data_IF_211504445816
#
_entry.id   IF_211504445816
#
_cell.length_a   1.000
_cell.length_b   1.000
_cell.length_c   1.000
_cell.angle_alpha   90.00
_cell.angle_beta   90.00
_cell.angle_gamma   90.00
#
_symmetry.space_group_name_H-M   'P 1'
#
loop_
_entity.id
_entity.type
_entity.pdbx_description
1 polymer ?
#
# COMPACT_ATOMS: atom_id res chain seq x y z
N UNK A 1 6.81 19.89 23.45
CA UNK A 1 8.23 20.21 24.22
C UNK A 1 8.72 19.33 25.45
N UNK A 2 7.78 18.66 25.72
CA UNK A 2 7.46 17.90 27.06
C UNK A 2 8.77 18.21 28.27
N UNK A 3 8.04 19.68 28.37
CA UNK A 3 8.83 20.33 29.92
C UNK A 3 7.95 19.21 31.08
N UNK A 4 7.87 18.64 31.63
CA UNK A 4 6.83 18.20 33.09
C UNK A 4 6.19 19.66 33.80
N UNK A 5 5.12 19.52 33.54
CA UNK A 5 4.66 20.82 34.46
C UNK A 5 3.93 20.46 36.11
N UNK A 6 3.59 19.16 36.13
CA UNK A 6 3.17 18.25 37.46
C UNK A 6 3.15 17.13 37.06
N UNK A 7 2.99 16.31 38.76
CA UNK A 7 3.41 15.40 38.76
C UNK A 7 2.03 14.84 39.96
N UNK A 8 0.88 14.71 39.73
CA UNK A 8 -0.41 14.72 40.64
C UNK A 8 -0.98 13.10 40.60
N UNK A 9 -1.88 12.46 41.39
CA UNK A 9 -2.73 11.50 42.00
C UNK A 9 -2.04 10.75 43.57
N UNK A 10 -2.84 10.14 43.83
CA UNK A 10 -2.49 8.99 44.92
C UNK A 10 -0.93 8.66 45.67
N UNK A 11 0.17 8.65 44.38
CA UNK A 11 1.63 8.20 44.43
C UNK A 11 2.52 8.98 43.86
N UNK A 12 2.22 10.32 43.85
CA UNK A 12 2.99 11.80 43.50
C UNK A 12 4.20 11.62 44.62
N UNK A 13 3.54 11.86 45.71
CA UNK A 13 5.04 11.80 46.60
C UNK A 13 5.62 10.65 46.15
N UNK A 14 5.58 9.77 45.84
CA UNK A 14 6.25 8.68 46.35
C UNK A 14 6.50 7.72 44.72
N UNK A 15 6.22 6.98 43.45
CA UNK A 15 6.15 6.77 42.32
C UNK A 15 6.69 7.53 41.07
N UNK A 16 5.59 8.63 41.44
CA UNK A 16 5.85 9.71 41.16
C UNK A 16 7.01 10.15 40.99
N UNK A 17 7.62 10.45 42.12
CA UNK A 17 8.87 11.15 42.37
C UNK A 17 10.04 10.30 41.88
N UNK A 18 9.83 8.70 41.99
CA UNK A 18 10.65 7.76 41.24
C UNK A 18 11.03 7.47 39.96
N UNK A 19 9.59 7.25 39.11
CA UNK A 19 9.78 7.11 38.02
C UNK A 19 10.94 7.81 37.33
N UNK A 20 11.74 8.07 36.33
CA UNK A 20 12.76 8.57 35.86
C UNK A 20 12.10 8.60 34.21
N UNK A 21 10.93 7.63 33.85
CA UNK A 21 10.59 7.58 32.58
C UNK A 21 9.53 8.90 32.62
N UNK A 22 9.56 9.68 31.56
CA UNK A 22 8.82 10.96 31.62
C UNK A 22 8.02 11.05 29.97
N UNK A 23 8.42 12.24 29.16
CA UNK A 23 8.12 12.38 28.14
C UNK A 23 8.26 11.30 26.99
N UNK A 24 7.23 10.47 25.93
CA UNK A 24 8.03 9.58 25.48
C UNK A 24 8.09 8.35 25.59
N UNK A 25 8.58 7.88 26.77
CA UNK A 25 9.10 7.16 27.32
C UNK A 25 10.75 7.70 27.68
N UNK A 26 11.43 8.81 27.32
CA UNK A 26 12.59 8.97 27.81
C UNK A 26 13.25 9.26 29.33
N UNK A 27 14.00 9.21 29.63
CA UNK A 27 15.02 9.00 30.76
C UNK A 27 14.66 10.60 30.86
N UNK A 28 14.10 10.96 32.23
CA UNK A 28 14.50 12.67 32.57
C UNK A 28 14.84 12.34 33.84
N UNK A 29 16.28 13.38 33.77
CA UNK A 29 16.99 13.36 34.82
C UNK A 29 16.65 14.87 35.19
N UNK A 30 16.36 14.93 36.96
CA UNK A 30 15.56 15.98 37.57
C UNK A 30 16.36 16.90 38.12
N UNK A 31 18.00 16.35 37.91
CA UNK A 31 18.84 17.42 39.22
C UNK A 31 19.09 17.89 37.63
N UNK A 32 19.40 17.85 36.26
CA UNK A 32 19.75 18.54 35.16
C UNK A 32 18.60 19.22 34.37
N UNK A 33 17.72 18.56 34.68
CA UNK A 33 16.17 19.00 33.77
C UNK A 33 16.27 18.68 32.20
N UNK A 34 17.20 17.29 31.58
CA UNK A 34 17.48 16.93 30.89
C UNK A 34 16.80 15.83 30.41
N UNK A 35 16.85 15.28 29.90
CA UNK A 35 16.07 13.72 28.47
C UNK A 35 17.17 13.54 28.04
N UNK A 36 17.47 12.32 28.58
CA UNK A 36 18.95 11.21 27.51
C UNK A 36 18.00 10.25 26.44
N UNK A 37 18.43 10.53 25.69
CA UNK A 37 18.07 9.63 24.25
C UNK A 37 18.67 8.77 23.71
N UNK A 38 19.46 8.65 24.28
CA UNK A 38 20.75 7.72 24.12
C UNK A 38 21.70 8.18 23.14
N UNK A 39 21.60 8.68 22.29
CA UNK A 39 23.20 9.50 21.71
C UNK A 39 23.27 11.05 22.21
N UNK A 40 21.95 11.90 22.85
CA UNK A 40 21.81 13.25 23.06
C UNK A 40 21.08 13.25 24.25
N UNK A 41 21.57 14.54 24.52
CA UNK A 41 20.45 15.41 25.48
C UNK A 41 19.65 16.14 25.09
N UNK A 42 18.41 16.05 25.60
CA UNK A 42 17.38 17.25 25.26
C UNK A 42 16.65 17.62 26.29
N UNK A 43 16.86 19.38 26.07
CA UNK A 43 16.42 20.30 27.03
C UNK A 43 14.98 20.89 26.65
N UNK A 44 13.88 20.23 26.84
CA UNK A 44 12.48 20.61 26.69
C UNK A 44 11.90 21.86 27.28
N UNK A 45 12.89 22.85 27.96
CA UNK A 45 12.67 24.14 28.55
C UNK A 45 12.87 24.87 26.78
N UNK A 46 14.23 24.88 26.21
CA UNK A 46 13.73 25.63 25.07
C UNK A 46 14.18 24.85 23.86
N UNK A 47 13.30 23.49 23.94
CA UNK A 47 12.66 22.32 23.00
C UNK A 47 14.03 22.49 21.60
N UNK A 48 14.88 21.58 22.29
CA UNK A 48 16.20 21.58 21.52
C UNK A 48 17.15 20.54 22.34
N UNK A 49 18.35 19.77 21.48
CA UNK A 49 19.30 19.30 21.77
C UNK A 49 20.41 20.55 22.27
N UNK A 50 21.28 19.57 23.18
CA UNK A 50 22.19 20.58 24.06
C UNK A 50 23.48 20.01 23.11
N UNK A 51 23.57 18.79 22.69
CA UNK A 51 24.67 18.28 21.91
C UNK A 51 24.46 18.11 20.52
N UNK A 52 24.93 18.85 19.53
CA UNK A 52 24.98 18.69 17.68
C UNK A 52 25.02 16.92 17.64
N UNK A 53 24.03 16.54 16.72
CA UNK A 53 23.96 15.60 15.99
C UNK A 53 24.73 15.17 15.28
N UNK A 54 25.04 13.40 14.74
CA UNK A 54 25.69 13.17 13.82
C UNK A 54 25.67 14.45 12.35
N UNK A 55 27.19 14.61 11.79
CA UNK A 55 27.27 15.73 10.51
C UNK A 55 26.39 15.00 9.20
N UNK A 56 26.78 13.41 9.31
CA UNK A 56 25.71 12.89 8.26
C UNK A 56 24.34 13.11 7.97
N UNK A 57 23.20 13.06 8.63
CA UNK A 57 22.19 13.93 8.81
C UNK A 57 21.58 15.13 7.94
N UNK A 58 23.22 15.89 7.74
CA UNK A 58 22.93 16.74 7.12
C UNK A 58 22.93 16.34 5.18
N UNK A 59 22.69 15.28 5.16
CA UNK A 59 23.27 14.83 3.74
C UNK A 59 21.47 13.67 3.39
N UNK A 60 20.84 13.64 4.22
CA UNK A 60 20.00 12.88 4.33
C UNK A 60 18.63 13.46 3.37
N UNK A 61 18.09 14.86 3.85
CA UNK A 61 16.98 15.43 2.86
C UNK A 61 17.41 16.50 3.08
N UNK A 62 18.31 17.34 1.70
CA UNK A 62 18.80 18.05 1.68
C UNK A 62 17.79 19.56 0.95
N UNK A 63 16.63 18.84 0.83
CA UNK A 63 15.32 20.03 0.48
C UNK A 63 14.49 20.00 1.99
N UNK A 64 15.23 19.93 3.13
CA UNK A 64 14.51 20.25 4.45
C UNK A 64 15.28 21.11 5.28
N UNK A 65 15.21 22.31 4.54
CA UNK A 65 16.12 23.31 5.77
C UNK A 65 16.46 23.44 7.34
N UNK A 66 15.52 22.69 8.16
CA UNK A 66 15.45 22.22 9.02
C UNK A 66 16.39 21.37 9.84
N UNK A 67 16.75 20.44 8.66
CA UNK A 67 17.95 18.87 8.75
C UNK A 67 19.17 19.62 9.16
N UNK A 68 19.43 21.00 8.81
CA UNK A 68 20.47 21.75 8.45
C UNK A 68 21.02 22.16 10.15
N UNK A 69 19.87 22.12 11.06
CA UNK A 69 20.11 22.69 12.58
C UNK A 69 20.26 20.98 13.34
N UNK A 70 21.88 20.58 13.67
CA UNK A 70 22.33 19.53 14.06
C UNK A 70 21.73 19.28 15.74
N UNK A 71 20.79 20.64 15.69
CA UNK A 71 20.19 20.88 17.86
C UNK A 71 18.86 20.53 17.77
N UNK A 72 17.88 20.51 16.38
CA UNK A 72 16.47 20.12 16.56
C UNK A 72 15.92 18.83 16.60
N UNK A 73 14.97 19.47 17.64
CA UNK A 73 14.58 18.12 18.34
C UNK A 73 12.81 18.07 17.37
N UNK A 74 12.68 17.13 16.50
CA UNK A 74 11.41 16.14 15.90
C UNK A 74 11.23 16.91 15.18
N UNK A 75 12.35 18.38 14.22
CA UNK A 75 12.12 18.85 12.94
C UNK A 75 11.32 20.29 13.34
N UNK A 76 11.39 20.71 14.64
CA UNK A 76 10.43 21.67 15.35
C UNK A 76 8.97 21.14 15.46
N UNK A 77 8.51 19.94 15.44
CA UNK A 77 7.24 19.31 15.07
C UNK A 77 7.16 18.24 15.82
N UNK A 78 7.19 18.26 17.26
CA UNK A 78 6.99 17.38 18.28
C UNK A 78 5.82 16.52 18.95
N UNK A 79 5.09 17.29 18.42
CA UNK A 79 3.23 16.86 18.49
C UNK A 79 3.26 15.92 17.29
N UNK A 80 3.45 15.94 15.82
CA UNK A 80 3.69 15.07 14.77
C UNK A 80 4.46 14.15 14.49
N UNK A 81 5.94 14.27 14.88
CA UNK A 81 6.80 13.27 15.01
C UNK A 81 8.12 12.96 16.75
N UNK A 82 8.33 12.05 16.41
CA UNK A 82 9.11 11.37 17.43
C UNK A 82 11.24 11.21 17.22
N UNK A 83 11.42 11.35 18.04
CA UNK A 83 12.77 10.80 17.89
C UNK A 83 13.36 9.93 19.05
N UNK A 84 13.20 8.72 18.73
CA UNK A 84 13.28 7.70 19.90
C UNK A 84 14.82 6.87 20.42
N UNK A 85 16.00 7.41 19.42
CA UNK A 85 17.19 7.30 19.65
C UNK A 85 17.84 8.58 19.92
N UNK A 86 17.03 10.13 19.52
CA UNK A 86 17.76 10.76 19.07
C UNK A 86 19.16 10.75 18.85
N UNK A 87 18.82 10.42 16.97
CA UNK A 87 19.17 10.27 15.76
C UNK A 87 18.53 10.94 14.85
N UNK A 88 16.98 10.31 14.56
CA UNK A 88 16.52 10.55 13.23
C UNK A 88 14.51 11.27 13.97
N UNK A 89 14.66 12.41 13.36
CA UNK A 89 12.90 12.36 14.14
C UNK A 89 12.51 11.73 12.37
N UNK A 90 11.24 10.78 13.49
CA UNK A 90 10.42 10.41 12.49
C UNK A 90 8.98 10.69 12.09
N UNK A 91 8.09 10.87 11.33
CA UNK A 91 6.75 11.40 11.31
C UNK A 91 5.38 10.19 11.68
N UNK A 92 5.14 10.37 13.55
CA UNK A 92 4.30 9.54 13.75
C UNK A 92 3.17 8.78 12.96
N UNK A 93 2.56 9.46 12.06
CA UNK A 93 1.53 8.88 11.28
C UNK A 93 2.30 7.83 9.98
N UNK A 94 3.37 8.36 9.68
CA UNK A 94 4.57 7.00 9.03
C UNK A 94 4.49 6.02 9.76
N UNK A 95 4.94 5.51 10.92
CA UNK A 95 4.61 4.61 11.42
C UNK A 95 2.97 3.38 11.11
N UNK A 96 1.84 4.68 11.47
CA UNK A 96 0.39 4.21 11.34
C UNK A 96 0.04 3.78 10.29
N UNK A 97 0.74 4.84 8.65
CA UNK A 97 0.48 4.62 7.39
C UNK A 97 1.06 3.23 7.08
N UNK A 98 2.77 3.05 7.70
CA UNK A 98 3.14 1.97 7.02
C UNK A 98 2.39 0.16 7.33
N UNK A 99 1.98 0.41 9.13
CA UNK A 99 1.15 -0.33 9.73
C UNK A 99 -0.25 -1.36 8.72
N UNK A 100 -0.79 0.44 8.67
CA UNK A 100 -2.16 0.12 7.34
C UNK A 100 -1.84 -0.65 5.98
N UNK A 101 -0.75 -0.07 5.47
CA UNK A 101 -0.82 -0.61 4.64
C UNK A 101 0.29 -2.23 4.56
N UNK A 102 0.85 -2.92 5.52
CA UNK A 102 1.12 -3.86 4.95
C UNK A 102 0.27 -5.01 5.32
N UNK A 103 -0.38 -4.72 6.80
CA UNK A 103 -1.90 -4.85 6.75
C UNK A 103 -2.87 -5.57 5.55
N UNK A 104 -3.19 -4.19 5.25
CA UNK A 104 -3.95 -4.18 3.70
C UNK A 104 -2.87 -5.45 2.75
N UNK A 105 -1.71 -5.25 2.26
CA UNK A 105 -1.23 -6.04 2.02
C UNK A 105 -1.03 -7.92 1.91
N UNK A 106 -1.17 -8.24 3.25
CA UNK A 106 -1.72 -9.49 4.06
C UNK A 106 -2.91 -9.75 4.28
N UNK A 107 -4.12 -8.83 4.02
CA UNK A 107 -5.42 -8.90 4.16
C UNK A 107 -5.28 -9.73 2.14
N UNK A 108 -5.10 -9.05 1.36
CA UNK A 108 -4.79 -8.80 -0.07
C UNK A 108 -4.04 -10.01 -0.49
N UNK A 109 -3.02 -10.63 0.13
CA UNK A 109 -2.75 -12.05 -0.12
C UNK A 109 -3.13 -12.97 0.42
N UNK A 110 -3.73 -12.63 1.52
CA UNK A 110 -4.64 -13.86 2.21
C UNK A 110 -5.62 -14.29 1.07
N UNK A 111 -6.58 -13.05 0.88
CA UNK A 111 -7.74 -13.59 -0.08
C UNK A 111 -7.63 -14.07 -1.49
N UNK A 112 -6.61 -13.49 -2.08
CA UNK A 112 -5.53 -13.91 -2.93
C UNK A 112 -5.37 -15.37 -2.82
N UNK A 113 -4.82 -16.02 -2.22
CA UNK A 113 -4.18 -17.30 -1.59
C UNK A 113 -5.12 -18.32 -0.98
N UNK A 114 -6.85 -17.87 -0.85
CA UNK A 114 -8.30 -18.26 -0.78
C UNK A 114 -7.26 -18.98 0.91
N UNK A 115 -6.18 -18.12 2.16
CA UNK A 115 -6.38 -18.30 2.94
C UNK A 115 -7.01 -17.54 3.99
N UNK A 116 -6.91 -18.49 5.44
CA UNK A 116 -7.16 -17.65 6.48
C UNK A 116 -7.20 -16.67 7.36
N UNK A 117 -7.66 -15.44 7.16
CA UNK A 117 -6.97 -14.26 7.65
C UNK A 117 -6.94 -15.09 8.96
N UNK A 118 -5.66 -14.54 9.62
CA UNK A 118 -5.79 -14.85 11.42
C UNK A 118 -5.57 -13.29 12.19
N UNK A 119 -6.26 -13.04 13.30
CA UNK A 119 -5.72 -12.01 13.63
C UNK A 119 -4.14 -12.22 14.58
N UNK A 120 -3.58 -13.03 14.45
CA UNK A 120 -2.19 -13.58 14.47
C UNK A 120 -1.13 -12.40 13.44
N UNK A 121 -1.75 -12.95 12.19
CA UNK A 121 -1.03 -12.66 11.20
C UNK A 121 -1.18 -10.95 10.78
N UNK A 122 -2.48 -10.68 10.97
CA UNK A 122 -2.13 -9.12 10.94
C UNK A 122 -1.75 -8.20 11.87
N UNK A 123 -1.62 -8.79 13.07
CA UNK A 123 -0.97 -8.32 14.23
C UNK A 123 0.65 -8.14 13.51
N UNK A 124 0.90 -8.91 13.17
CA UNK A 124 2.30 -9.36 12.55
C UNK A 124 2.89 -8.70 11.54
N UNK A 125 1.36 -8.59 10.65
CA UNK A 125 2.03 -7.46 9.30
C UNK A 125 1.25 -5.81 9.64
N UNK A 126 0.64 -5.63 10.74
CA UNK A 126 1.30 -4.05 11.33
C UNK A 126 2.25 -3.90 11.95
N UNK A 127 2.91 -4.86 12.71
CA UNK A 127 4.27 -4.46 13.36
C UNK A 127 5.50 -3.99 12.18
N UNK A 128 5.47 -5.35 10.99
CA UNK A 128 6.41 -4.89 10.60
C UNK A 128 6.19 -3.87 9.63
N UNK A 129 4.54 -3.71 9.27
CA UNK A 129 4.28 -2.54 8.43
C UNK A 129 4.68 -0.93 9.46
N UNK A 130 4.42 -1.26 10.86
CA UNK A 130 5.14 0.25 11.63
C UNK A 130 6.63 0.13 11.45
N UNK A 131 7.17 -0.72 11.60
CA UNK A 131 9.05 -0.59 11.48
C UNK A 131 9.42 0.46 10.13
N UNK A 132 8.79 -0.56 9.25
CA UNK A 132 8.87 0.38 7.50
C UNK A 132 8.91 1.29 7.80
N UNK A 133 7.27 1.70 7.90
CA UNK A 133 6.99 3.15 7.76
C UNK A 133 7.80 4.09 7.94
N UNK A 134 8.54 3.76 9.30
CA UNK A 134 9.17 4.81 9.97
C UNK A 134 11.01 4.82 9.15
N UNK A 135 11.41 3.68 8.45
CA UNK A 135 12.44 3.86 7.79
C UNK A 135 11.96 4.42 6.62
N UNK A 136 10.94 4.40 6.01
CA UNK A 136 10.79 5.05 5.02
C UNK A 136 9.90 6.71 5.20
N UNK A 137 10.35 7.44 6.08
CA UNK A 137 9.77 8.62 6.48
C UNK A 137 11.14 9.46 6.50
N UNK A 138 11.84 9.18 6.96
CA UNK A 138 13.29 10.04 6.27
C UNK A 138 14.04 10.32 5.06
N UNK A 139 13.36 9.57 3.97
CA UNK A 139 12.85 9.44 2.08
C UNK A 139 11.81 9.94 1.37
N UNK A 140 11.62 11.30 1.70
CA UNK A 140 10.18 11.60 1.84
C UNK A 140 9.98 11.86 0.10
N UNK A 141 10.45 12.06 -0.71
CA UNK A 141 10.13 11.69 -2.06
C UNK A 141 10.07 9.91 -2.83
N UNK A 142 10.36 8.70 -2.59
CA UNK A 142 10.41 7.76 -2.66
C UNK A 142 8.82 6.88 -2.95
N UNK A 143 8.18 7.47 -1.39
CA UNK A 143 7.14 6.96 -1.37
C UNK A 143 5.80 7.28 -2.12
N UNK A 144 5.76 8.54 -2.68
CA UNK A 144 4.50 8.46 -3.64
C UNK A 144 4.20 7.84 -4.83
N UNK A 145 6.12 7.58 -5.12
CA UNK A 145 6.14 6.54 -6.45
C UNK A 145 6.05 5.40 -5.77
N UNK A 146 6.68 4.64 -4.75
CA UNK A 146 6.34 3.29 -4.31
C UNK A 146 4.73 3.54 -4.36
N UNK A 147 3.73 4.15 -3.67
CA UNK A 147 2.47 3.88 -3.03
C UNK A 147 1.82 3.34 -4.68
N UNK A 148 2.31 4.31 -5.81
CA UNK A 148 1.51 4.37 -6.77
C UNK A 148 2.06 3.13 -7.42
N UNK A 149 2.92 2.92 -7.58
CA UNK A 149 3.92 1.66 -7.74
C UNK A 149 3.26 -0.21 -7.07
N UNK A 150 2.91 0.28 -6.05
CA UNK A 150 2.13 -0.66 -5.01
C UNK A 150 0.77 -0.69 -5.17
N UNK A 151 0.41 0.25 -5.26
CA UNK A 151 -1.51 0.35 -5.64
C UNK A 151 -1.58 -0.62 -7.34
N UNK A 152 -0.52 -0.39 -8.33
CA UNK A 152 -0.93 -0.66 -9.64
C UNK A 152 -0.01 -1.76 -9.34
N UNK A 153 0.56 -2.28 -8.60
CA UNK A 153 1.25 -3.88 -8.33
C UNK A 153 0.20 -4.99 -7.84
N UNK A 154 -0.58 -4.00 -6.49
CA UNK A 154 -1.83 -4.73 -6.16
C UNK A 154 -2.93 -5.18 -7.35
N UNK A 155 -3.19 -3.97 -8.22
CA UNK A 155 -3.60 -4.10 -9.67
C UNK A 155 -3.50 -4.86 -10.35
N UNK A 156 -1.82 -5.05 -10.60
CA UNK A 156 -1.35 -6.23 -11.34
C UNK A 156 -1.72 -7.72 -11.11
N UNK A 157 -2.29 -8.21 -9.99
CA UNK A 157 -2.25 -9.17 -10.25
C UNK A 157 -4.34 -9.56 -10.41
N UNK A 158 -5.01 -8.33 -10.47
CA UNK A 158 -6.76 -8.95 -10.19
C UNK A 158 -7.10 -8.62 -11.59
N UNK A 159 -7.25 -9.37 -12.81
CA UNK A 159 -7.62 -9.26 -14.16
C UNK A 159 -8.67 -9.46 -14.03
N UNK A 160 -9.74 -8.54 -14.54
CA UNK A 160 -11.42 -8.37 -15.12
C UNK A 160 -11.10 -9.25 -16.39
N UNK A 161 -12.32 -10.15 -16.61
CA UNK A 161 -12.93 -10.26 -18.05
C UNK A 161 -14.11 -9.10 -18.08
N UNK A 162 -14.11 -8.89 -19.15
CA UNK A 162 -15.42 -8.05 -19.93
C UNK A 162 -16.11 -8.18 -20.93
N UNK A 163 -17.61 -8.32 -20.58
CA UNK A 163 -17.79 -8.57 -22.38
C UNK A 163 -18.35 -7.26 -22.74
N UNK A 164 -19.07 -6.97 -23.93
CA UNK A 164 -20.09 -5.62 -24.78
C UNK A 164 -21.41 -6.99 -24.74
N UNK A 165 -22.48 -5.90 -24.86
CA UNK A 165 -23.44 -6.77 -25.75
C UNK A 165 -24.04 -5.56 -26.73
N UNK A 166 -24.92 -6.08 -27.80
CA UNK A 166 -25.69 -4.95 -28.23
C UNK A 166 -26.60 -4.64 -27.91
N UNK A 167 -27.75 -3.93 -28.59
CA UNK A 167 -28.88 -3.85 -28.03
C UNK A 167 -29.97 -4.82 -28.18
N UNK A 168 -29.41 -6.55 -29.40
CA UNK A 168 -30.15 -7.50 -29.07
C UNK A 168 -29.73 -8.61 -28.19
N UNK A 169 -28.72 -7.95 -26.78
CA UNK A 169 -28.16 -9.13 -25.70
C UNK A 169 -26.77 -9.45 -26.96
N UNK A 170 -26.93 -9.45 -27.90
CA UNK A 170 -25.87 -10.49 -28.48
C UNK A 170 -24.06 -10.06 -28.21
N UNK A 171 -23.41 -10.68 -27.58
CA UNK A 171 -21.97 -10.47 -26.91
C UNK A 171 -21.12 -9.71 -28.38
N UNK A 172 -20.90 -8.56 -28.82
CA UNK A 172 -20.16 -7.79 -29.45
C UNK A 172 -18.41 -7.56 -29.59
N UNK A 173 -18.02 -8.03 -28.13
CA UNK A 173 -16.76 -7.36 -27.66
C UNK A 173 -16.57 -8.50 -26.30
N UNK A 174 -15.42 -9.02 -26.46
CA UNK A 174 -15.13 -9.10 -25.43
C UNK A 174 -13.04 -8.68 -24.95
N UNK A 175 -12.83 -8.46 -23.48
CA UNK A 175 -11.41 -8.53 -23.29
C UNK A 175 -11.13 -8.39 -21.82
N UNK A 176 -10.12 -8.28 -21.54
CA UNK A 176 -9.29 -7.93 -20.12
C UNK A 176 -8.86 -7.14 -19.43
N UNK A 177 -8.97 -6.64 -18.53
CA UNK A 177 -8.44 -5.36 -18.03
C UNK A 177 -8.06 -5.20 -16.65
N UNK A 178 -7.40 -4.60 -15.90
CA UNK A 178 -7.21 -4.40 -14.68
C UNK A 178 -7.61 -3.38 -13.77
N UNK A 179 -8.36 -2.24 -14.87
CA UNK A 179 -9.45 -1.55 -14.32
C UNK A 179 -10.47 -1.07 -14.95
N UNK A 180 -11.64 -1.67 -15.06
CA UNK A 180 -12.92 -1.54 -15.74
C UNK A 180 -13.17 -0.28 -15.84
N UNK A 181 -13.18 1.00 -15.34
CA UNK A 181 -13.83 2.24 -15.26
C UNK A 181 -13.07 2.69 -16.07
N UNK A 182 -12.00 3.12 -16.12
CA UNK A 182 -11.08 3.29 -17.01
C UNK A 182 -10.92 2.75 -18.36
N UNK A 183 -11.20 1.45 -18.85
CA UNK A 183 -11.33 0.36 -19.99
C UNK A 183 -13.00 0.95 -20.62
N UNK A 184 -13.82 1.19 -19.19
CA UNK A 184 -15.12 1.73 -19.94
C UNK A 184 -15.13 2.55 -20.39
N UNK A 185 -14.83 3.70 -20.03
CA UNK A 185 -14.51 5.57 -20.51
C UNK A 185 -13.89 5.57 -22.31
N UNK A 186 -12.59 4.26 -22.60
CA UNK A 186 -12.25 4.24 -23.25
C UNK A 186 -13.20 3.63 -24.67
N UNK A 187 -13.20 2.43 -24.18
CA UNK A 187 -14.17 1.76 -25.28
C UNK A 187 -15.25 2.59 -25.79
N UNK A 188 -16.15 3.36 -24.51
CA UNK A 188 -17.21 4.04 -25.10
C UNK A 188 -16.97 5.36 -26.05
N UNK A 189 -15.60 5.82 -25.20
CA UNK A 189 -15.25 7.36 -26.46
C UNK A 189 -14.47 6.72 -28.01
N UNK A 190 -13.84 5.58 -27.93
CA UNK A 190 -13.69 5.16 -29.30
C UNK A 190 -14.07 4.19 -29.91
N UNK A 191 -15.20 3.41 -29.13
CA UNK A 191 -16.00 2.71 -30.17
C UNK A 191 -17.77 2.61 -29.87
N UNK A 192 -17.77 3.48 -29.17
CA UNK A 192 -18.95 3.66 -29.04
C UNK A 192 -20.16 2.56 -28.08
N UNK A 193 -19.14 1.89 -27.55
CA UNK A 193 -19.48 0.37 -26.95
C UNK A 193 -19.88 0.15 -25.52
N UNK A 194 -20.84 0.01 -24.53
CA UNK A 194 -20.96 0.03 -23.19
C UNK A 194 -20.30 -1.27 -22.63
N UNK A 195 -19.27 -1.59 -21.89
CA UNK A 195 -18.72 -3.10 -21.25
C UNK A 195 -19.51 -3.36 -19.83
N UNK A 196 -19.26 -4.44 -19.62
CA UNK A 196 -20.02 -5.20 -18.23
C UNK A 196 -18.93 -6.26 -17.96
N UNK A 197 -18.77 -6.14 -16.43
CA UNK A 197 -17.68 -7.01 -15.83
C UNK A 197 -18.36 -8.80 -16.16
N UNK A 198 -18.10 -9.69 -16.44
CA UNK A 198 -18.28 -11.11 -16.64
C UNK A 198 -17.34 -11.71 -15.16
N UNK A 199 -16.43 -11.45 -15.10
CA UNK A 199 -15.49 -11.97 -14.14
C UNK A 199 -14.50 -11.84 -13.45
N UNK A 200 -14.42 -11.24 -12.14
CA UNK A 200 -13.26 -10.45 -11.27
C UNK A 200 -12.61 -11.27 -10.75
N UNK A 201 -10.68 -10.99 -10.32
CA UNK A 201 -10.21 -11.58 -9.16
C UNK A 201 -9.61 -12.78 -10.18
N UNK A 202 -9.20 -12.67 -11.44
CA UNK A 202 -8.51 -13.36 -12.21
C UNK A 202 -6.92 -13.29 -12.35
N UNK A 203 -6.11 -14.46 -11.93
CA UNK A 203 -4.34 -14.41 -12.29
C UNK A 203 -5.15 -13.89 -13.97
N UNK A 204 -3.62 -13.13 -14.28
CA UNK A 204 -3.90 -12.84 -15.77
C UNK A 204 -4.11 -14.00 -16.97
N UNK A 205 -2.90 -14.66 -16.55
CA UNK A 205 -3.16 -16.39 -17.77
C UNK A 205 -4.62 -17.19 -17.50
N UNK A 206 -5.30 -17.13 -16.28
CA UNK A 206 -6.83 -17.37 -16.43
C UNK A 206 -7.57 -16.30 -17.23
N UNK A 207 -7.31 -15.02 -16.92
CA UNK A 207 -8.04 -14.16 -17.37
C UNK A 207 -8.07 -14.03 -19.05
N UNK A 208 -6.86 -14.41 -19.74
CA UNK A 208 -6.71 -14.85 -21.04
C UNK A 208 -7.18 -15.81 -22.04
N UNK A 209 -6.78 -17.40 -20.68
CA UNK A 209 -7.81 -18.43 -21.32
C UNK A 209 -9.39 -18.31 -21.52
N UNK A 210 -9.89 -17.68 -19.84
CA UNK A 210 -11.76 -17.34 -20.60
C UNK A 210 -11.94 -15.86 -21.59
N UNK A 211 -10.71 -15.10 -22.03
CA UNK A 211 -11.29 -14.36 -22.44
C UNK A 211 -11.11 -15.17 -24.14
N UNK A 212 -9.65 -16.32 -25.01
CA UNK A 212 -9.79 -17.02 -25.49
C UNK A 212 -10.86 -17.91 -25.69
N UNK A 213 -11.46 -18.75 -24.58
CA UNK A 213 -12.64 -19.23 -24.48
C UNK A 213 -13.80 -18.69 -25.18
N UNK A 214 -14.12 -17.29 -25.00
CA UNK A 214 -15.16 -16.54 -25.42
C UNK A 214 -14.79 -16.14 -26.63
N UNK A 215 -13.84 -15.81 -27.46
CA UNK A 215 -13.52 -15.63 -28.63
C UNK A 215 -14.12 -16.56 -29.29
N UNK A 216 -13.56 -18.25 -29.21
CA UNK A 216 -14.21 -19.66 -29.80
C UNK A 216 -15.65 -19.80 -29.78
N UNK A 217 -16.26 -19.28 -28.43
CA UNK A 217 -17.98 -19.44 -28.61
C UNK A 217 -18.63 -18.35 -29.54
N UNK A 218 -18.27 -16.99 -29.53
CA UNK A 218 -18.62 -16.40 -30.20
C UNK A 218 -18.35 -15.89 -31.08
N UNK A 219 -16.93 -16.20 -31.57
CA UNK A 219 -16.55 -15.94 -32.95
C UNK A 219 -15.67 -14.71 -33.16
N UNK A 220 -14.86 -14.45 -34.17
CA UNK A 220 -14.47 -12.90 -34.19
C UNK A 220 -15.14 -12.55 -35.88
N UNK A 221 -15.28 -11.29 -35.72
CA UNK A 221 -16.29 -10.87 -37.22
C UNK A 221 -15.83 -11.33 -38.61
N UNK A 222 -14.49 -11.44 -38.55
CA UNK A 222 -13.51 -11.93 -39.82
C UNK A 222 -13.79 -13.17 -40.28
N UNK A 223 -14.61 -13.96 -38.99
CA UNK A 223 -14.57 -15.20 -39.50
C UNK A 223 -16.26 -15.58 -39.44
N UNK A 224 -16.81 -14.76 -39.46
CA UNK A 224 -18.52 -15.26 -39.36
C UNK A 224 -19.26 -15.28 -38.14
N UNK A 225 -18.24 -14.67 -37.02
CA UNK A 225 -18.55 -14.44 -35.90
C UNK A 225 -19.34 -13.30 -35.59
N UNK A 226 -19.65 -13.08 -34.35
CA UNK A 226 -20.05 -11.99 -33.25
C UNK A 226 -19.37 -10.83 -32.64
N UNK A 227 -17.90 -10.85 -32.75
CA UNK A 227 -17.54 -10.48 -32.26
C UNK A 227 -16.24 -9.55 -33.27
N UNK A 228 -16.26 -7.65 -32.65
CA UNK A 228 -15.86 -6.90 -33.78
C UNK A 228 -14.05 -6.93 -32.91
N UNK A 229 -13.92 -7.83 -32.09
CA UNK A 229 -12.48 -8.12 -31.92
C UNK A 229 -11.53 -8.86 -33.32
N UNK A 230 -10.62 -7.69 -33.08
CA UNK A 230 -9.87 -7.65 -34.62
C UNK A 230 -8.52 -9.27 -34.81
N UNK A 231 -8.20 -9.98 -33.33
CA UNK A 231 -7.16 -10.82 -32.77
C UNK A 231 -7.94 -11.70 -32.04
N UNK A 232 -7.29 -12.70 -31.76
CA UNK A 232 -7.46 -13.56 -30.47
C UNK A 232 -6.60 -13.19 -29.88
N UNK A 233 -6.86 -13.65 -28.37
CA UNK A 233 -6.14 -13.69 -27.17
C UNK A 233 -5.10 -14.27 -26.92
N UNK A 234 -4.83 -15.32 -27.43
CA UNK A 234 -3.70 -16.69 -27.41
C UNK A 234 -3.73 -17.11 -29.13
N UNK A 235 -2.77 -17.03 -29.65
CA UNK A 235 -2.45 -18.01 -31.04
C UNK A 235 -2.84 -18.91 -30.94
N UNK A 236 -3.40 -19.37 -32.32
CA UNK A 236 -3.60 -20.98 -32.01
C UNK A 236 -2.21 -21.76 -32.53
N UNK A 237 -1.21 -21.30 -33.03
CA UNK A 237 -0.23 -21.54 -32.65
C UNK A 237 0.49 -22.22 -31.66
N UNK A 238 0.12 -21.61 -30.59
CA UNK A 238 0.69 -21.33 -29.18
C UNK A 238 0.44 -22.56 -28.44
N UNK A 239 1.77 -23.15 -28.23
CA UNK A 239 1.58 -24.51 -27.59
C UNK A 239 0.69 -25.13 -26.16
N UNK A 240 0.66 -23.63 -25.39
CA UNK A 240 -0.15 -23.69 -24.31
C UNK A 240 -1.93 -23.48 -24.99
N UNK A 241 -2.51 -23.38 -26.02
CA UNK A 241 -3.59 -23.01 -26.77
C UNK A 241 -4.26 -23.96 -26.24
N UNK A 242 -4.51 -25.40 -26.37
CA UNK A 242 -5.34 -26.41 -25.61
C UNK A 242 -5.61 -26.31 -24.16
N UNK A 243 -4.58 -26.33 -23.77
CA UNK A 243 -4.59 -25.87 -22.21
C UNK A 243 -5.14 -25.12 -21.85
N UNK A 244 -5.06 -23.98 -22.18
CA UNK A 244 -5.63 -22.34 -21.94
C UNK A 244 -6.98 -22.69 -22.17
N UNK A 245 -7.79 -23.42 -23.64
CA UNK A 245 -9.06 -23.39 -23.60
C UNK A 245 -9.79 -24.35 -22.73
N UNK A 246 -9.09 -25.17 -22.67
CA UNK A 246 -9.79 -26.30 -21.44
C UNK A 246 -9.84 -25.58 -20.15
N UNK A 247 -9.08 -24.95 -19.34
CA UNK A 247 -8.90 -23.87 -18.47
C UNK A 247 -10.28 -22.79 -18.52
N UNK A 248 -10.05 -21.98 -19.52
CA UNK A 248 -11.31 -20.83 -20.14
C UNK A 248 -12.68 -21.65 -19.79
N UNK A 249 -12.82 -22.82 -20.38
CA UNK A 249 -14.06 -23.55 -20.69
C UNK A 249 -14.09 -24.04 -19.05
N UNK A 250 -13.80 -24.45 -18.51
CA UNK A 250 -13.72 -24.59 -16.48
C UNK A 250 -14.31 -23.39 -16.11
N UNK A 251 -13.66 -22.29 -16.16
CA UNK A 251 -13.95 -21.06 -15.55
C UNK A 251 -15.50 -20.44 -15.87
N UNK A 252 -15.56 -20.65 -16.87
CA UNK A 252 -16.82 -20.08 -17.30
C UNK A 252 -17.94 -21.11 -16.74
N UNK A 253 -18.10 -22.53 -16.92
CA UNK A 253 -19.03 -23.21 -16.64
C UNK A 253 -19.17 -23.13 -15.02
N UNK A 254 -18.03 -22.61 -14.19
CA UNK A 254 -18.41 -22.00 -12.71
C UNK A 254 -19.45 -21.18 -12.63
N UNK A 255 -19.73 -20.05 -13.41
CA UNK A 255 -20.67 -18.93 -13.61
C UNK A 255 -21.79 -19.08 -14.23
N UNK A 256 -21.79 -20.57 -15.01
CA UNK A 256 -22.98 -20.85 -15.71
C UNK A 256 -23.68 -20.25 -17.01
N UNK A 257 -22.15 -19.68 -16.85
CA UNK A 257 -21.94 -19.35 -18.86
C UNK A 257 -22.22 -20.43 -19.73
N UNK A 258 -23.11 -19.95 -20.44
CA UNK A 258 -23.68 -21.65 -21.71
C UNK A 258 -23.20 -20.70 -23.18
#
# INVERSE_FOLDING_TARGET
WGKPLTVEGTLAETLGQKNPYRYRGCTYDKETGLYYLGSRYYNPVIGRFINADDINILFEDQDNLIEHNLFTYCLNNPVNMTDDTGYIAWWIGAAVGGAIFDTAVYMIGAALTSQRITLSGVGKAALVGAISGVAFGAAGKVATKLIKGATAAAKTGITTVYISKNAKKVVQYVGITDDIARRAAEHLAKKGIRIESLMKGLSRADARAVEQALIEIHGLAKNGGTLINKINSIAKTNKIYAQALKRGYELLKKIGYK
#
